data_IF_674002187298
#
_entry.id   IF_674002187298
#
_cell.length_a   1.000
_cell.length_b   1.000
_cell.length_c   1.000
_cell.angle_alpha   90.00
_cell.angle_beta   90.00
_cell.angle_gamma   90.00
#
_symmetry.space_group_name_H-M   'P 1'
#
loop_
_entity.id
_entity.type
_entity.pdbx_description
1 polymer ?
#
# COMPACT_ATOMS: atom_id res chain seq x y z
N UNK A 1 18.22 -8.24 7.57
CA UNK A 1 17.61 -7.11 7.29
C UNK A 1 18.36 -5.78 8.55
N UNK A 2 18.79 -4.85 8.20
CA UNK A 2 19.18 -4.13 9.16
C UNK A 2 17.98 -3.40 9.73
N UNK A 3 18.57 -2.67 10.73
CA UNK A 3 17.44 -1.81 11.06
C UNK A 3 17.14 -0.30 10.43
N UNK A 4 17.95 -0.27 9.55
CA UNK A 4 17.61 1.04 8.56
C UNK A 4 16.94 0.61 7.27
N UNK A 5 17.28 -0.69 6.90
CA UNK A 5 16.68 -1.06 5.89
C UNK A 5 15.19 -1.33 5.84
N UNK A 6 14.95 -1.69 7.17
CA UNK A 6 13.66 -1.94 7.81
C UNK A 6 12.97 -0.63 8.05
N UNK A 7 13.47 0.26 8.40
CA UNK A 7 13.09 1.78 8.60
C UNK A 7 12.60 2.20 7.11
N UNK A 8 13.21 2.28 6.22
CA UNK A 8 13.14 2.27 5.09
C UNK A 8 12.08 1.58 4.17
N UNK A 9 11.99 0.36 4.36
CA UNK A 9 10.84 -0.35 3.60
C UNK A 9 9.34 -0.04 4.29
N UNK A 10 9.61 0.06 5.49
CA UNK A 10 8.33 0.15 6.92
C UNK A 10 8.03 2.35 5.89
N UNK A 11 8.62 2.91 5.81
CA UNK A 11 8.22 3.96 5.43
C UNK A 11 7.98 4.12 3.85
N UNK A 12 8.15 3.42 2.79
CA UNK A 12 7.39 3.08 1.74
C UNK A 12 6.16 2.13 1.35
N UNK A 13 6.51 1.18 2.44
CA UNK A 13 4.95 0.67 2.92
C UNK A 13 4.01 1.59 3.32
N UNK A 14 3.94 2.66 4.71
CA UNK A 14 3.13 3.51 4.77
C UNK A 14 2.52 4.49 3.77
N UNK A 15 3.85 5.09 2.87
CA UNK A 15 3.15 5.78 1.85
C UNK A 15 2.52 5.16 0.78
N UNK A 16 2.60 4.28 0.18
CA UNK A 16 1.81 3.33 -0.58
C UNK A 16 0.61 3.05 0.05
N UNK A 17 0.38 2.93 1.23
CA UNK A 17 -1.06 2.23 1.63
C UNK A 17 -1.64 3.82 1.84
N UNK A 18 -1.35 5.21 2.18
CA UNK A 18 -1.38 6.42 1.80
C UNK A 18 -2.08 6.63 0.77
N UNK A 19 -1.40 6.48 -0.08
CA UNK A 19 -1.86 7.09 -1.66
C UNK A 19 -2.83 5.72 -2.35
N UNK A 20 -2.62 4.42 -1.53
CA UNK A 20 -3.80 3.65 -1.93
C UNK A 20 -4.99 4.17 -1.44
N UNK A 21 -5.33 4.84 0.01
CA UNK A 21 -6.11 4.90 0.73
C UNK A 21 -7.31 6.37 0.26
N UNK A 22 -5.93 7.07 -0.77
CA UNK A 22 -6.71 8.70 -1.27
C UNK A 22 -7.09 8.10 -2.75
N UNK A 23 -6.44 6.90 -2.96
CA UNK A 23 -7.15 6.51 -4.40
C UNK A 23 -8.31 5.86 -4.28
N UNK A 24 -8.71 5.15 -3.16
CA UNK A 24 -10.04 4.59 -2.62
C UNK A 24 -11.02 5.34 -2.37
N UNK A 25 -10.80 6.89 -1.73
CA UNK A 25 -11.67 7.82 -1.87
C UNK A 25 -12.10 8.50 -2.96
N UNK A 26 -10.99 8.92 -3.56
CA UNK A 26 -11.24 8.94 -4.93
C UNK A 26 -12.13 8.80 -6.19
N UNK A 27 -11.89 6.64 -5.99
CA UNK A 27 -12.71 5.96 -6.42
C UNK A 27 -14.41 6.01 -5.99
N UNK A 28 -14.63 6.45 -4.74
CA UNK A 28 -15.96 6.38 -4.37
C UNK A 28 -16.39 7.21 -5.02
N UNK A 29 -15.98 8.48 -4.85
CA UNK A 29 -16.43 9.41 -5.50
C UNK A 29 -16.62 9.80 -7.07
N UNK A 30 -16.10 8.86 -7.30
CA UNK A 30 -15.79 8.46 -8.84
C UNK A 30 -17.33 7.91 -9.94
N UNK A 31 -17.83 8.96 -10.98
CA UNK A 31 -19.10 8.44 -11.55
C UNK A 31 -18.36 8.07 -12.94
N UNK A 32 -17.54 8.33 -13.90
CA UNK A 32 -17.04 8.21 -14.84
C UNK A 32 -16.49 6.66 -14.90
N UNK A 33 -17.32 5.96 -15.37
CA UNK A 33 -16.53 4.32 -15.68
C UNK A 33 -15.14 4.23 -16.00
N UNK A 34 -14.56 4.99 -17.11
CA UNK A 34 -13.35 4.64 -17.53
C UNK A 34 -12.78 5.05 -16.59
N UNK A 35 -12.82 6.65 -15.77
CA UNK A 35 -12.10 7.14 -14.55
C UNK A 35 -12.14 5.58 -13.72
N UNK A 36 -12.93 5.41 -13.08
CA UNK A 36 -13.01 4.53 -12.27
C UNK A 36 -11.90 3.18 -12.55
N UNK A 37 -12.42 2.54 -13.87
CA UNK A 37 -10.93 1.40 -14.38
C UNK A 37 -10.05 2.11 -14.41
N UNK A 38 -9.53 3.55 -14.59
CA UNK A 38 -8.21 3.57 -13.73
C UNK A 38 -7.81 3.70 -12.62
N UNK A 39 -8.50 3.93 -11.79
CA UNK A 39 -8.29 4.00 -10.68
C UNK A 39 -8.64 2.86 -9.74
N UNK A 40 -9.10 1.35 -10.55
CA UNK A 40 -8.41 -0.26 -10.18
C UNK A 40 -7.72 -0.53 -10.77
N UNK A 41 -6.91 0.06 -11.95
CA UNK A 41 -5.81 -0.32 -11.96
C UNK A 41 -4.43 0.52 -11.34
N UNK A 42 -4.60 1.55 -10.47
CA UNK A 42 -4.00 2.25 -10.02
C UNK A 42 -3.76 1.50 -8.46
N UNK A 43 -4.84 0.65 -8.03
CA UNK A 43 -4.98 0.37 -6.88
C UNK A 43 -4.05 -1.07 -7.04
N UNK A 44 -4.28 -1.67 -7.88
CA UNK A 44 -3.80 -2.85 -8.42
C UNK A 44 -1.82 -2.50 -8.28
N UNK A 45 -1.41 -2.16 -9.02
CA UNK A 45 -0.19 -1.30 -9.60
C UNK A 45 0.08 -1.01 -7.97
N UNK A 46 0.04 0.02 -6.84
CA UNK A 46 -0.13 -0.28 -5.61
C UNK A 46 0.07 -1.76 -5.11
N UNK A 47 -0.58 -2.33 -4.70
CA UNK A 47 -0.90 -3.46 -4.52
C UNK A 47 -0.16 -4.08 -4.89
N UNK A 48 0.85 -4.19 -6.35
CA UNK A 48 1.67 -5.34 -6.70
C UNK A 48 2.96 -5.21 -5.98
N UNK A 49 2.92 -3.73 -5.82
CA UNK A 49 4.43 -2.70 -5.12
C UNK A 49 4.45 -3.04 -3.75
N UNK A 50 3.44 -2.99 -2.97
CA UNK A 50 2.89 -3.36 -1.42
C UNK A 50 3.80 -4.50 -1.16
N UNK A 51 2.72 -5.73 -1.38
CA UNK A 51 2.94 -6.87 -1.25
C UNK A 51 4.64 -7.52 -0.98
N UNK A 52 4.76 -7.28 -1.97
CA UNK A 52 6.76 -7.94 -1.69
C UNK A 52 7.60 -7.05 -0.49
N UNK A 53 7.13 -5.76 0.23
CA UNK A 53 7.89 -4.98 1.13
C UNK A 53 7.24 -6.18 2.19
N UNK A 54 6.04 -5.78 1.96
CA UNK A 54 4.99 -6.58 3.53
C UNK A 54 5.64 -7.71 3.45
N UNK A 55 6.03 -8.47 2.76
CA UNK A 55 6.36 -9.87 2.63
C UNK A 55 7.93 -10.01 3.12
N UNK A 56 8.69 -9.09 2.67
CA UNK A 56 10.30 -8.83 3.27
C UNK A 56 10.22 -8.25 4.55
N UNK A 57 9.67 -7.96 5.24
CA UNK A 57 9.56 -7.38 6.56
C UNK A 57 8.95 -8.32 6.87
N UNK A 58 7.93 -9.18 6.88
CA UNK A 58 7.35 -10.30 7.28
C UNK A 58 8.56 -11.30 7.93
N UNK A 59 9.31 -11.83 6.50
CA UNK A 59 9.96 -12.99 6.52
C UNK A 59 11.12 -12.34 7.29
N UNK A 60 11.32 -10.99 7.76
CA UNK A 60 12.07 -10.50 8.75
C UNK A 60 12.31 -10.68 9.68
N UNK A 61 10.74 -10.84 10.48
CA UNK A 61 9.78 -10.26 11.78
C UNK A 61 9.94 -9.14 11.94
N UNK A 62 9.76 -8.38 11.03
CA UNK A 62 9.58 -6.68 11.27
C UNK A 62 8.47 -6.23 10.62
N UNK A 63 7.82 -6.86 10.55
CA UNK A 63 6.32 -6.87 10.30
C UNK A 63 5.72 -6.07 11.30
N UNK A 64 4.82 -4.69 10.89
CA UNK A 64 4.58 -3.95 11.99
C UNK A 64 2.73 -4.92 12.48
N UNK A 65 2.60 -5.64 13.84
CA UNK A 65 1.28 -5.89 13.69
C UNK A 65 0.54 -4.61 13.61
N UNK A 66 0.01 -5.34 12.51
CA UNK A 66 -0.83 -4.14 11.32
C UNK A 66 -2.42 -4.21 12.72
N UNK A 67 -2.30 -3.07 13.20
CA UNK A 67 -3.59 -2.50 14.20
C UNK A 67 -4.96 -2.86 13.13
N UNK A 68 -5.98 -3.76 12.98
CA UNK A 68 -6.84 -3.92 11.99
C UNK A 68 -7.86 -3.06 11.79
N UNK A 69 -7.49 -1.54 12.35
CA UNK A 69 -8.51 -0.26 11.95
C UNK A 69 -7.90 0.47 10.27
N UNK A 70 -7.96 0.04 9.87
CA UNK A 70 -8.48 1.05 8.73
C UNK A 70 -10.05 1.31 8.93
#
# INVERSE_FOLDING_TARGET
MSDEQAAVLIGEARELRHRGHSIRLALAAEKDRRQRFRYYEALRDIGDSLVPIERRLLDAGRAPKTDPTA
#
